data_IF_894559376039
#
_entry.id   IF_894559376039
#
_cell.length_a   1.000
_cell.length_b   1.000
_cell.length_c   1.000
_cell.angle_alpha   90.00
_cell.angle_beta   90.00
_cell.angle_gamma   90.00
#
_symmetry.space_group_name_H-M   'P 1'
#
loop_
_entity.id
_entity.type
_entity.pdbx_description
1 polymer ?
#
# COMPACT_ATOMS: atom_id res chain seq x y z
N UNK A 1 34.80 4.77 72.15
CA UNK A 1 33.38 5.00 71.74
C UNK A 1 33.38 6.52 69.91
N UNK A 2 34.38 6.50 69.96
CA UNK A 2 34.71 6.92 69.23
C UNK A 2 35.51 6.21 67.07
N UNK A 3 36.01 5.54 67.60
CA UNK A 3 36.81 4.04 67.04
C UNK A 3 35.16 3.48 66.29
N UNK A 4 33.79 3.07 67.26
CA UNK A 4 32.62 2.36 66.75
C UNK A 4 31.84 3.42 66.27
N UNK A 5 31.74 4.19 66.12
CA UNK A 5 30.90 5.39 66.18
C UNK A 5 31.66 6.02 64.25
N UNK A 6 32.97 6.11 64.37
CA UNK A 6 33.75 5.93 62.53
C UNK A 6 33.58 4.81 61.56
N UNK A 7 33.66 3.48 62.43
CA UNK A 7 32.99 2.33 61.73
C UNK A 7 31.48 2.61 61.41
N UNK A 8 30.44 2.72 61.94
CA UNK A 8 29.49 2.78 61.62
C UNK A 8 28.72 4.07 60.43
N UNK A 9 29.54 5.31 60.62
CA UNK A 9 29.47 6.34 59.77
C UNK A 9 30.28 5.70 57.95
N UNK A 10 31.44 5.19 57.78
CA UNK A 10 32.21 4.19 56.92
C UNK A 10 31.17 3.16 56.20
N UNK A 11 30.53 2.41 57.20
CA UNK A 11 29.27 1.47 56.67
C UNK A 11 28.23 2.27 55.97
N UNK A 12 27.42 3.11 56.88
CA UNK A 12 26.40 3.74 56.23
C UNK A 12 26.90 4.72 54.36
N UNK A 13 27.91 5.03 54.68
CA UNK A 13 28.14 5.84 53.55
C UNK A 13 28.52 4.95 52.13
N UNK A 14 29.24 3.78 52.76
CA UNK A 14 29.21 2.62 51.82
C UNK A 14 27.75 1.91 51.77
N UNK A 15 27.03 1.69 52.03
CA UNK A 15 25.66 1.68 51.89
C UNK A 15 25.20 2.66 51.03
N UNK A 16 25.11 3.42 51.35
CA UNK A 16 24.69 4.53 50.73
C UNK A 16 25.17 5.00 49.30
N UNK A 17 26.49 5.11 48.73
CA UNK A 17 26.81 4.49 47.75
C UNK A 17 26.29 3.44 46.86
N UNK A 18 26.69 2.23 47.38
CA UNK A 18 25.79 0.99 46.58
C UNK A 18 24.51 1.00 46.66
N UNK A 19 23.62 2.00 47.36
CA UNK A 19 22.21 2.27 46.78
C UNK A 19 22.00 2.85 45.74
N UNK A 20 23.25 3.86 45.53
CA UNK A 20 23.20 5.00 44.48
C UNK A 20 23.42 3.70 43.18
N UNK A 21 24.69 3.09 43.11
CA UNK A 21 25.11 2.92 42.52
C UNK A 21 24.20 1.36 41.61
N UNK A 22 23.27 0.87 42.57
CA UNK A 22 22.13 -0.65 42.17
C UNK A 22 21.17 0.44 41.41
N UNK A 23 20.64 1.65 41.91
CA UNK A 23 20.02 2.60 41.69
C UNK A 23 20.17 2.84 40.49
N UNK A 24 21.61 3.07 40.20
CA UNK A 24 21.65 3.56 38.24
C UNK A 24 21.59 2.79 37.56
N UNK A 25 22.20 1.26 37.86
CA UNK A 25 22.61 0.40 37.44
C UNK A 25 21.10 -0.16 36.82
N UNK A 26 19.71 -0.28 37.79
CA UNK A 26 18.90 -0.36 37.53
C UNK A 26 18.29 0.48 36.12
N UNK A 27 18.09 1.85 36.32
CA UNK A 27 17.92 2.70 35.25
C UNK A 27 18.56 2.42 34.33
N UNK A 28 20.18 1.94 33.85
CA UNK A 28 20.89 1.73 33.41
C UNK A 28 20.23 0.72 31.75
N UNK A 29 19.90 0.04 33.35
CA UNK A 29 19.15 -1.17 32.43
C UNK A 29 17.66 -1.35 31.68
N UNK A 30 16.76 -0.30 32.50
CA UNK A 30 15.25 -0.18 32.33
C UNK A 30 15.79 1.09 31.01
N UNK A 31 16.71 1.48 30.63
CA UNK A 31 17.01 2.38 29.67
C UNK A 31 17.34 1.39 28.45
N UNK A 32 18.16 0.46 28.51
CA UNK A 32 18.62 -0.51 27.70
C UNK A 32 17.84 -1.45 27.41
N UNK A 33 16.94 -2.11 27.93
CA UNK A 33 15.39 -2.85 27.56
C UNK A 33 14.37 -1.96 26.90
N UNK A 34 14.22 -0.93 27.35
CA UNK A 34 13.41 0.35 26.33
C UNK A 34 13.64 0.72 24.88
N UNK A 35 14.56 0.99 24.85
CA UNK A 35 15.37 0.96 23.79
C UNK A 35 15.35 0.08 23.04
N UNK A 36 15.74 -1.64 23.29
CA UNK A 36 15.91 -2.85 22.51
C UNK A 36 14.40 -3.18 22.42
N UNK A 37 13.50 -3.06 23.09
CA UNK A 37 11.70 -2.61 22.79
C UNK A 37 11.42 -1.82 21.97
N UNK A 38 11.65 -1.04 21.41
CA UNK A 38 11.45 0.39 21.06
C UNK A 38 12.50 -0.02 18.99
N UNK A 39 13.63 -0.76 19.62
CA UNK A 39 13.98 -1.29 17.98
C UNK A 39 13.63 -2.53 17.35
N UNK A 40 13.06 -3.49 18.61
CA UNK A 40 12.44 -4.77 17.97
C UNK A 40 10.64 -3.98 17.55
N UNK A 41 10.16 -3.16 18.32
CA UNK A 41 8.97 -3.00 17.43
C UNK A 41 8.86 -2.32 16.00
N UNK A 42 10.33 -1.30 15.89
CA UNK A 42 10.38 -0.33 14.66
C UNK A 42 10.99 -1.49 13.82
N UNK A 43 11.32 -2.47 13.85
CA UNK A 43 11.51 -3.76 13.52
C UNK A 43 10.63 -5.23 13.09
N UNK A 44 9.48 -4.53 13.41
CA UNK A 44 8.72 -6.05 13.05
C UNK A 44 8.84 -7.14 14.27
N UNK A 45 9.22 -6.86 15.29
CA UNK A 45 9.73 -8.30 15.70
C UNK A 45 8.52 -8.72 17.06
N UNK A 46 8.32 -7.51 17.62
CA UNK A 46 7.10 -7.42 18.61
C UNK A 46 5.72 -7.85 18.04
N UNK A 47 5.04 -8.81 18.96
CA UNK A 47 4.09 -9.37 18.88
C UNK A 47 3.31 -8.24 19.09
N UNK A 48 1.88 -8.02 18.17
CA UNK A 48 0.72 -7.09 18.30
C UNK A 48 0.12 -7.49 19.44
N UNK A 49 -0.22 -5.93 20.48
CA UNK A 49 -0.93 -5.77 21.44
C UNK A 49 -2.27 -6.57 21.66
N UNK A 50 -3.03 -7.54 22.80
CA UNK A 50 -3.85 -8.45 23.15
C UNK A 50 -4.69 -7.06 23.19
N UNK A 51 -6.48 -7.17 22.66
CA UNK A 51 -7.44 -6.53 22.88
C UNK A 51 -8.34 -6.14 22.06
N UNK A 52 -7.22 -5.81 20.67
CA UNK A 52 -7.88 -5.56 19.74
C UNK A 52 -8.46 -6.87 18.71
N UNK A 53 -10.05 -6.77 18.41
CA UNK A 53 -10.66 -7.99 17.47
C UNK A 53 -10.38 -7.41 16.18
N UNK A 54 -11.10 -8.53 15.32
CA UNK A 54 -11.53 -8.70 13.63
C UNK A 54 -9.47 -7.96 13.41
N UNK A 55 -8.59 -8.62 14.31
CA UNK A 55 -7.21 -8.20 12.98
C UNK A 55 -7.10 -8.56 12.07
N UNK A 56 -6.58 -7.91 10.68
CA UNK A 56 -6.62 -8.27 9.34
C UNK A 56 -5.20 -8.50 9.19
N UNK A 57 -4.46 -9.64 8.87
CA UNK A 57 -3.08 -9.52 8.55
C UNK A 57 -3.07 -9.26 6.96
N UNK A 58 -2.12 -8.15 6.37
CA UNK A 58 -1.81 -7.66 5.14
C UNK A 58 -0.06 -8.27 4.90
N UNK A 59 0.03 -9.24 4.15
CA UNK A 59 1.36 -9.16 2.86
C UNK A 59 1.28 -8.04 2.52
N UNK A 60 2.60 -7.53 2.59
CA UNK A 60 3.05 -6.57 1.73
C UNK A 60 4.13 -6.71 1.20
N UNK A 61 4.93 -6.23 0.19
CA UNK A 61 6.46 -5.94 -0.16
C UNK A 61 7.05 -5.02 0.58
N UNK A 62 8.37 -4.59 0.79
CA UNK A 62 8.92 -3.56 0.52
C UNK A 62 8.36 -2.49 1.13
N UNK A 63 6.76 -2.14 0.67
CA UNK A 63 6.28 -0.88 0.33
C UNK A 63 4.37 -1.50 0.13
N UNK A 64 3.89 -0.48 0.41
CA UNK A 64 2.32 -0.47 -0.02
C UNK A 64 1.56 0.95 0.45
N UNK A 65 1.45 1.62 -0.44
CA UNK A 65 0.75 2.55 -0.51
C UNK A 65 -0.99 2.24 -0.28
N UNK A 66 -1.48 1.40 -0.41
CA UNK A 66 -2.95 0.69 -0.10
C UNK A 66 -2.91 0.93 1.53
N UNK A 67 -1.68 0.17 1.93
CA UNK A 67 -1.56 -0.06 3.28
C UNK A 67 -1.42 1.00 4.20
N UNK A 68 -0.66 2.25 3.90
CA UNK A 68 -0.65 3.24 4.69
C UNK A 68 -2.11 3.94 4.84
N UNK A 69 -2.70 4.19 3.80
CA UNK A 69 -4.27 4.58 4.03
C UNK A 69 -5.26 3.44 4.99
N UNK A 70 -5.02 2.14 5.00
CA UNK A 70 -5.83 1.25 5.65
C UNK A 70 -4.99 1.33 6.93
N UNK A 71 -3.70 1.80 7.18
CA UNK A 71 -3.08 1.66 8.70
C UNK A 71 -3.81 2.77 9.23
N UNK A 72 -3.83 4.18 8.62
CA UNK A 72 -4.75 5.79 8.86
C UNK A 72 -6.55 5.01 9.10
N UNK A 73 -6.94 4.38 8.10
CA UNK A 73 -8.56 4.02 8.31
C UNK A 73 -8.68 3.03 9.86
N UNK A 74 -7.95 2.15 9.89
CA UNK A 74 -8.46 1.03 11.05
C UNK A 74 -7.53 1.26 12.42
N UNK A 75 -6.42 1.66 11.64
CA UNK A 75 -4.73 1.98 13.08
C UNK A 75 -4.42 0.06 13.21
N UNK A 76 -4.62 0.03 14.90
CA UNK A 76 -4.37 -1.48 14.99
C UNK A 76 -4.79 -2.88 14.56
N UNK A 77 -6.29 -2.47 14.29
CA UNK A 77 -7.10 -3.97 13.14
C UNK A 77 -6.40 -4.06 12.26
N UNK A 78 -5.66 -3.23 11.66
CA UNK A 78 -4.69 -3.57 10.26
C UNK A 78 -3.00 -4.11 11.03
N UNK A 79 -2.37 -5.21 10.60
CA UNK A 79 -1.35 -6.13 11.03
C UNK A 79 -0.77 -6.28 9.48
N UNK A 80 0.35 -4.74 8.92
CA UNK A 80 1.14 -5.42 7.83
C UNK A 80 2.18 -6.24 8.06
N UNK A 81 2.35 -7.18 7.12
CA UNK A 81 3.80 -7.88 7.27
C UNK A 81 4.45 -7.32 6.31
N UNK A 82 6.03 -6.45 6.46
CA UNK A 82 6.81 -5.98 5.62
C UNK A 82 7.92 -6.47 5.28
N UNK A 83 8.57 -6.78 4.07
CA UNK A 83 9.85 -7.09 3.69
C UNK A 83 11.01 -6.85 4.42
N UNK A 84 10.58 -5.14 4.05
CA UNK A 84 12.00 -4.32 4.81
C UNK A 84 10.96 -3.16 5.32
N UNK A 85 10.99 -3.15 6.97
CA UNK A 85 10.45 -2.37 7.94
C UNK A 85 10.97 -0.74 7.72
N UNK A 86 12.39 -0.92 7.08
CA UNK A 86 13.11 0.39 7.28
C UNK A 86 12.53 1.18 5.89
N UNK A 87 11.97 0.94 4.83
CA UNK A 87 11.66 2.01 3.84
C UNK A 87 10.39 1.90 4.02
N UNK A 88 9.54 1.77 5.64
CA UNK A 88 8.25 2.28 5.79
C UNK A 88 8.23 2.37 7.26
N UNK A 89 9.88 3.51 7.41
CA UNK A 89 10.26 4.14 9.31
C UNK A 89 9.54 4.77 9.14
N UNK A 90 9.33 5.76 8.23
CA UNK A 90 8.42 6.83 8.84
C UNK A 90 6.76 6.50 9.11
N UNK A 91 5.92 5.44 8.54
CA UNK A 91 4.57 4.98 9.05
C UNK A 91 4.68 4.31 10.04
N UNK A 92 5.79 3.62 10.53
CA UNK A 92 5.98 2.82 11.47
C UNK A 92 6.70 3.56 12.80
N UNK A 93 7.15 4.75 12.71
CA UNK A 93 7.40 6.08 13.87
C UNK A 93 6.10 6.37 14.03
N UNK A 94 5.73 6.95 12.63
CA UNK A 94 3.89 7.05 13.65
C UNK A 94 2.81 6.01 14.06
N UNK A 95 2.81 5.37 13.87
CA UNK A 95 2.16 4.28 14.31
C UNK A 95 2.03 3.56 15.38
N UNK A 96 3.43 3.52 15.55
CA UNK A 96 4.09 2.74 17.01
C UNK A 96 4.39 3.68 17.95
N UNK A 97 4.20 4.81 17.58
CA UNK A 97 4.01 6.29 18.52
C UNK A 97 5.68 5.83 18.80
N UNK A 98 6.62 6.03 17.78
CA UNK A 98 8.51 5.78 18.14
C UNK A 98 8.55 4.63 18.86
N UNK A 99 7.98 3.63 18.50
CA UNK A 99 8.42 2.20 19.23
C UNK A 99 7.72 1.59 20.38
N UNK A 100 6.46 2.53 20.93
CA UNK A 100 6.06 2.21 21.72
C UNK A 100 4.70 0.95 21.92
N UNK A 101 4.20 0.85 20.60
CA UNK A 101 3.18 0.13 20.09
C UNK A 101 3.48 -0.62 19.16
N UNK A 102 3.07 -2.13 19.14
CA UNK A 102 3.76 -3.07 18.21
C UNK A 102 2.67 -2.80 16.84
N UNK A 103 3.11 -2.50 16.08
CA UNK A 103 1.91 -2.02 14.67
C UNK A 103 2.29 -2.79 13.55
N UNK A 104 3.45 -3.73 13.56
CA UNK A 104 3.88 -4.06 12.11
C UNK A 104 4.37 -5.73 12.48
N UNK A 105 3.97 -6.50 11.69
CA UNK A 105 5.25 -7.87 11.48
C UNK A 105 6.34 -7.93 10.28
N UNK A 106 7.64 -7.98 10.47
CA UNK A 106 8.50 -8.54 9.36
C UNK A 106 8.86 -9.76 9.21
N UNK A 107 8.97 -10.11 8.03
CA UNK A 107 8.90 -11.36 6.82
C UNK A 107 10.10 -11.01 6.08
N UNK A 108 11.26 -11.03 6.00
CA UNK A 108 12.30 -10.77 5.04
C UNK A 108 11.71 -11.63 3.65
N UNK A 109 12.30 -10.95 2.48
CA UNK A 109 11.85 -11.74 0.94
C UNK A 109 12.49 -13.22 1.00
N UNK A 110 11.97 -13.89 0.43
CA UNK A 110 12.39 -15.13 0.40
C UNK A 110 12.02 -15.89 1.54
N UNK A 111 11.78 -15.64 2.54
CA UNK A 111 11.44 -16.40 4.02
C UNK A 111 9.94 -16.18 4.53
N UNK A 112 8.85 -16.05 3.56
CA UNK A 112 7.40 -16.27 4.18
C UNK A 112 7.09 -17.59 4.16
N UNK A 113 8.13 -18.71 3.80
CA UNK A 113 7.56 -19.95 3.87
C UNK A 113 8.33 -20.82 5.22
N UNK A 114 9.20 -20.05 5.96
CA UNK A 114 9.62 -20.49 6.57
C UNK A 114 9.22 -20.71 8.41
N UNK A 115 8.49 -21.40 9.15
CA UNK A 115 8.38 -21.09 9.97
C UNK A 115 8.72 -20.64 11.47
N UNK A 116 10.10 -20.03 10.86
CA UNK A 116 10.85 -19.12 12.06
C UNK A 116 10.61 -17.88 12.25
N UNK A 117 9.95 -17.36 10.66
CA UNK A 117 9.49 -16.25 10.01
C UNK A 117 8.22 -15.28 10.83
N UNK A 118 7.67 -16.45 11.50
CA UNK A 118 6.24 -16.03 12.08
C UNK A 118 6.01 -16.84 13.61
N UNK A 119 7.62 -16.85 13.84
CA UNK A 119 7.31 -17.19 15.70
C UNK A 119 7.16 -16.48 16.07
N UNK A 120 6.47 -15.97 17.16
CA UNK A 120 6.19 -14.84 18.04
C UNK A 120 4.63 -14.73 18.14
N UNK A 121 4.33 -14.44 16.03
CA UNK A 121 2.73 -14.14 16.25
C UNK A 121 2.10 -15.25 16.69
N UNK A 122 1.01 -14.59 17.11
CA UNK A 122 -0.26 -15.46 17.70
C UNK A 122 -1.60 -15.36 17.49
N UNK A 123 -1.84 -15.77 16.91
CA UNK A 123 -3.15 -15.70 15.67
C UNK A 123 -3.76 -16.91 16.34
N UNK A 124 -5.01 -16.04 17.08
CA UNK A 124 -6.05 -16.05 17.71
C UNK A 124 -7.52 -15.70 17.54
N UNK A 125 -9.08 -16.40 17.90
CA UNK A 125 -10.11 -16.02 17.36
C UNK A 125 -10.17 -14.24 16.94
N UNK A 126 -9.58 -13.40 17.41
CA UNK A 126 -9.61 -12.09 17.68
C UNK A 126 -8.80 -11.78 16.42
N UNK A 127 -8.43 -12.41 15.20
CA UNK A 127 -8.17 -12.45 14.03
C UNK A 127 -9.44 -12.93 13.19
N UNK A 128 -10.48 -13.24 13.60
CA UNK A 128 -11.60 -13.71 12.90
C UNK A 128 -12.69 -12.49 13.00
N UNK A 129 -12.53 -12.02 11.24
CA UNK A 129 -13.98 -11.61 10.86
C UNK A 129 -15.30 -12.38 11.42
N UNK A 130 -15.99 -11.90 12.17
CA UNK A 130 -17.61 -12.29 11.88
C UNK A 130 -18.76 -11.93 11.73
N UNK A 131 -19.54 -12.88 10.71
CA UNK A 131 -20.21 -12.69 9.41
C UNK A 131 -21.60 -12.40 10.14
N UNK A 132 -22.26 -12.00 9.38
CA UNK A 132 -24.08 -11.58 9.94
C UNK A 132 -24.49 -12.88 9.71
N UNK A 133 -23.79 -13.74 9.74
CA UNK A 133 -24.76 -15.36 9.84
C UNK A 133 -23.87 -16.18 10.68
N UNK A 134 -22.86 -15.45 11.74
CA UNK A 134 -22.54 -16.27 12.78
C UNK A 134 -21.06 -17.05 12.94
N UNK A 135 -20.79 -17.18 11.56
CA UNK A 135 -19.34 -17.63 10.53
C UNK A 135 -18.21 -16.92 11.17
N UNK A 136 -17.13 -17.26 11.14
CA UNK A 136 -15.64 -16.83 11.57
C UNK A 136 -15.01 -17.44 10.68
N UNK A 137 -14.70 -16.06 10.01
CA UNK A 137 -13.35 -15.77 8.91
C UNK A 137 -12.22 -15.24 9.09
N UNK A 138 -11.21 -16.33 8.87
CA UNK A 138 -10.14 -15.55 8.88
C UNK A 138 -9.27 -14.90 7.50
N UNK A 139 -9.40 -13.78 7.44
CA UNK A 139 -8.96 -12.75 6.19
C UNK A 139 -7.97 -12.17 6.62
N UNK A 140 -7.19 -13.00 5.22
CA UNK A 140 -5.77 -12.44 5.01
C UNK A 140 -5.54 -11.68 3.51
N UNK A 141 -4.87 -10.58 3.57
CA UNK A 141 -4.30 -9.84 2.24
C UNK A 141 -3.26 -9.85 1.87
N UNK A 142 -2.97 -9.80 0.61
CA UNK A 142 -1.69 -9.34 -0.11
C UNK A 142 -1.83 -8.28 -1.04
N UNK A 143 -1.13 -7.25 -0.66
CA UNK A 143 -0.93 -6.32 -1.81
C UNK A 143 0.50 -6.78 -2.40
N UNK A 144 0.50 -7.45 -3.68
CA UNK A 144 1.12 -7.68 -4.53
C UNK A 144 2.14 -6.21 -5.79
N UNK A 145 1.13 -5.25 -5.67
CA UNK A 145 1.56 -3.84 -6.67
C UNK A 145 2.87 -3.37 -5.99
N UNK A 146 3.39 -2.40 -6.89
CA UNK A 146 4.52 -1.64 -6.57
C UNK A 146 3.55 -0.32 -6.03
N UNK A 147 4.66 -0.14 -4.88
CA UNK A 147 4.12 1.63 -4.44
C UNK A 147 4.95 2.76 -5.87
N UNK A 148 3.89 3.97 -6.16
CA UNK A 148 4.73 4.93 -7.34
C UNK A 148 4.33 4.31 -8.05
N UNK A 149 3.83 2.99 -8.61
CA UNK A 149 3.23 2.80 -10.16
C UNK A 149 2.05 2.24 -10.06
N UNK A 150 1.22 2.71 -9.13
CA UNK A 150 -0.21 2.71 -9.82
C UNK A 150 -0.62 3.01 -11.09
N UNK A 151 -0.69 4.30 -11.63
CA UNK A 151 -1.10 4.56 -13.10
C UNK A 151 0.19 4.12 -13.83
N UNK A 152 0.94 3.65 -13.56
CA UNK A 152 1.99 2.64 -14.55
C UNK A 152 1.07 1.31 -15.29
N UNK A 153 0.41 2.03 -16.39
CA UNK A 153 -0.55 0.82 -16.64
C UNK A 153 -0.25 0.05 -18.22
N UNK A 154 1.34 0.08 -17.92
CA UNK A 154 1.92 -0.87 -18.36
C UNK A 154 2.42 -2.09 -17.76
N UNK A 155 2.37 -3.30 -18.44
CA UNK A 155 2.47 -4.33 -17.26
C UNK A 155 4.12 -4.09 -16.72
N UNK A 156 4.33 -4.25 -15.83
CA UNK A 156 5.56 -4.16 -14.74
C UNK A 156 6.00 -5.57 -14.82
N UNK A 157 7.33 -6.05 -14.97
CA UNK A 157 7.93 -6.76 -14.99
C UNK A 157 8.19 -7.93 -13.39
N UNK A 158 8.07 -7.02 -12.53
CA UNK A 158 8.73 -8.11 -10.96
C UNK A 158 7.90 -6.87 -9.74
N UNK A 159 6.78 -7.57 -9.28
CA UNK A 159 6.58 -7.29 -8.28
C UNK A 159 6.80 -7.24 -6.93
N UNK A 160 7.23 -6.60 -5.88
CA UNK A 160 7.87 -6.10 -4.85
C UNK A 160 7.36 -7.40 -4.13
N UNK A 161 6.03 -7.97 -3.63
CA UNK A 161 5.65 -9.11 -2.94
C UNK A 161 5.69 -10.07 -4.32
N UNK A 162 6.33 -11.32 -4.24
CA UNK A 162 5.65 -12.53 -5.64
C UNK A 162 4.40 -13.30 -4.72
N UNK A 163 3.82 -13.81 -5.84
CA UNK A 163 2.55 -14.45 -5.10
C UNK A 163 3.73 -15.96 -4.92
N UNK A 164 4.38 -16.66 -4.78
CA UNK A 164 5.04 -17.49 -4.14
C UNK A 164 4.90 -17.14 -2.68
N UNK A 165 5.39 -15.65 -2.59
CA UNK A 165 5.09 -15.63 -0.84
C UNK A 165 4.50 -15.29 -0.43
N UNK A 166 3.41 -14.30 -1.01
CA UNK A 166 1.74 -14.55 -0.47
C UNK A 166 1.63 -15.91 -0.29
N UNK A 167 1.33 -16.82 -1.07
CA UNK A 167 0.88 -18.20 -1.09
C UNK A 167 1.75 -18.54 0.84
N UNK A 168 2.59 -18.84 0.03
CA UNK A 168 3.74 -19.17 1.61
C UNK A 168 3.62 -18.41 2.72
N UNK A 169 2.77 -17.22 2.67
CA UNK A 169 2.12 -16.42 3.86
C UNK A 169 1.02 -16.88 4.44
N UNK A 170 0.25 -16.88 3.39
CA UNK A 170 -1.22 -17.62 3.88
C UNK A 170 -1.53 -18.98 4.55
N UNK A 171 -0.57 -19.82 4.12
CA UNK A 171 -0.53 -20.75 4.53
C UNK A 171 -0.02 -21.06 5.88
N UNK A 172 1.23 -19.98 6.36
CA UNK A 172 1.58 -20.40 7.86
C UNK A 172 0.49 -19.19 8.34
N UNK A 173 -0.20 -18.45 8.00
CA UNK A 173 -0.83 -17.54 8.74
C UNK A 173 -2.13 -18.85 9.23
N UNK A 174 -2.81 -19.09 8.31
CA UNK A 174 -3.82 -20.03 8.36
C UNK A 174 -3.34 -21.26 9.47
N UNK A 175 -2.15 -21.92 9.11
CA UNK A 175 -1.61 -23.18 9.99
C UNK A 175 -1.52 -22.61 11.45
N UNK A 176 -1.10 -21.52 12.16
CA UNK A 176 -1.13 -21.00 12.88
C UNK A 176 -2.36 -20.44 13.57
N UNK A 177 -3.11 -20.37 12.70
CA UNK A 177 -4.67 -19.93 13.45
C UNK A 177 -5.22 -21.16 13.29
N UNK A 178 -5.02 -22.64 12.70
CA UNK A 178 -5.60 -23.69 13.16
C UNK A 178 -4.71 -24.39 14.42
N UNK A 179 -3.69 -24.45 15.01
CA UNK A 179 -3.07 -25.13 16.09
C UNK A 179 -3.72 -24.08 16.99
N UNK A 180 -4.28 -22.73 17.16
CA UNK A 180 -5.03 -22.33 18.24
C UNK A 180 -6.46 -21.94 18.45
N UNK A 181 -7.10 -22.54 17.26
CA UNK A 181 -8.79 -21.85 17.38
C UNK A 181 -9.28 -23.61 16.96
N UNK A 182 -10.35 -23.65 17.43
CA UNK A 182 -11.13 -25.27 17.29
C UNK A 182 -11.92 -24.68 15.92
N UNK A 183 -12.11 -25.62 14.92
CA UNK A 183 -12.95 -25.60 13.84
C UNK A 183 -14.51 -25.74 14.08
N UNK A 184 -15.30 -24.82 13.37
CA UNK A 184 -15.03 -24.60 12.04
C UNK A 184 -14.56 -22.93 11.88
N UNK A 185 -13.97 -22.68 11.53
CA UNK A 185 -13.38 -21.42 10.39
C UNK A 185 -13.03 -21.71 9.47
N UNK A 186 -13.52 -20.39 8.26
CA UNK A 186 -12.67 -20.32 6.67
C UNK A 186 -11.90 -19.45 6.97
N UNK A 187 -11.28 -19.97 5.45
CA UNK A 187 -9.93 -18.61 5.52
C UNK A 187 -10.35 -17.87 4.00
N UNK A 188 -10.14 -16.71 3.83
CA UNK A 188 -10.62 -15.75 3.05
C UNK A 188 -9.34 -14.98 2.62
N UNK A 189 -8.58 -15.82 1.47
CA UNK A 189 -7.02 -15.14 0.74
C UNK A 189 -7.55 -13.78 -0.50
N UNK A 190 -7.47 -12.54 -0.24
CA UNK A 190 -7.55 -11.47 -0.97
C UNK A 190 -6.44 -10.86 -1.45
N UNK A 191 -6.00 -11.19 -3.01
CA UNK A 191 -5.06 -10.44 -3.92
C UNK A 191 -5.16 -8.81 -4.29
N UNK A 192 -4.67 -8.03 -4.11
CA UNK A 192 -4.61 -6.68 -5.13
C UNK A 192 -3.22 -6.94 -6.07
N UNK A 193 -3.21 -6.53 -7.76
CA UNK A 193 -2.43 -6.90 -7.94
C UNK A 193 -2.70 -6.61 -9.57
N UNK A 194 -1.71 -6.50 -10.52
CA UNK A 194 -2.62 -6.69 -12.11
C UNK A 194 -2.60 -7.73 -12.88
N UNK A 195 -3.80 -7.96 -13.03
CA UNK A 195 -4.62 -9.30 -13.91
C UNK A 195 -3.06 -9.71 -15.01
N UNK A 196 -2.56 -8.64 -15.92
CA UNK A 196 -2.18 -8.97 -17.19
C UNK A 196 -0.26 -8.70 -16.96
N UNK A 197 -0.01 -8.58 -15.95
CA UNK A 197 1.54 -9.01 -15.33
C UNK A 197 1.94 -10.37 -15.53
N UNK A 198 3.07 -10.11 -15.99
CA UNK A 198 3.40 -11.62 -16.99
C UNK A 198 4.30 -12.13 -15.76
N UNK A 199 4.11 -13.00 -15.09
CA UNK A 199 5.14 -13.91 -13.93
C UNK A 199 5.22 -15.81 -14.73
N UNK A 200 6.74 -16.23 -14.99
CA UNK A 200 6.88 -17.25 -15.56
C UNK A 200 5.96 -17.62 -16.41
N UNK A 201 5.88 -16.42 -17.61
CA UNK A 201 5.00 -16.52 -19.17
C UNK A 201 3.82 -16.31 -18.84
N UNK A 202 2.95 -17.10 -17.58
CA UNK A 202 1.70 -16.83 -17.43
C UNK A 202 0.99 -15.65 -16.90
N UNK A 203 0.00 -15.09 -17.29
CA UNK A 203 -0.91 -13.97 -16.90
C UNK A 203 -0.96 -14.16 -15.55
N UNK A 204 -1.35 -13.22 -14.62
CA UNK A 204 -0.92 -13.62 -13.03
C UNK A 204 -2.51 -13.83 -12.84
N UNK A 205 -3.63 -13.06 -12.94
CA UNK A 205 -4.85 -13.96 -13.25
C UNK A 205 -5.35 -15.26 -13.11
N UNK A 206 -4.63 -15.93 -14.64
CA UNK A 206 -4.75 -17.55 -14.70
C UNK A 206 -3.80 -17.98 -14.17
N UNK A 207 -2.67 -17.17 -13.65
CA UNK A 207 -2.08 -18.24 -12.60
C UNK A 207 -2.66 -18.34 -11.14
N UNK A 208 -3.21 -17.59 -10.96
CA UNK A 208 -3.74 -17.75 -9.46
C UNK A 208 -5.33 -18.49 -9.43
N UNK A 209 -5.72 -18.68 -10.97
CA UNK A 209 -7.35 -19.81 -10.87
C UNK A 209 -6.80 -21.19 -10.88
N UNK A 210 -5.62 -21.06 -11.67
CA UNK A 210 -5.06 -22.84 -12.24
C UNK A 210 -4.37 -23.11 -10.66
N UNK A 211 -3.60 -22.55 -9.52
CA UNK A 211 -3.26 -22.83 -8.49
C UNK A 211 -3.92 -22.70 -6.81
N UNK A 212 -5.51 -22.65 -7.69
CA UNK A 212 -5.86 -21.71 -6.29
C UNK A 212 -5.26 -21.13 -5.35
N UNK A 213 -4.66 -20.18 -5.45
CA UNK A 213 -3.57 -19.18 -4.66
C UNK A 213 -4.45 -18.16 -3.49
N UNK A 214 -5.55 -17.80 -4.69
CA UNK A 214 -6.37 -16.85 -3.81
C UNK A 214 -7.96 -16.99 -4.46
N UNK A 215 -8.84 -16.19 -3.42
CA UNK A 215 -10.15 -16.44 -3.55
C UNK A 215 -10.82 -15.08 -4.08
N UNK A 216 -10.18 -14.08 -3.79
CA UNK A 216 -11.02 -12.78 -4.28
C UNK A 216 -9.74 -11.77 -5.08
N UNK A 217 -9.76 -11.68 -5.87
CA UNK A 217 -8.40 -10.65 -6.79
C UNK A 217 -9.25 -10.04 -7.01
N UNK A 218 -8.39 -8.72 -6.81
CA UNK A 218 -8.89 -7.37 -7.43
C UNK A 218 -7.64 -6.62 -7.97
N UNK A 219 -7.83 -6.19 -9.53
CA UNK A 219 -7.06 -5.92 -10.33
C UNK A 219 -7.01 -4.18 -10.08
N UNK A 220 -5.39 -4.42 -9.59
CA UNK A 220 -5.22 -2.93 -9.19
C UNK A 220 -5.12 -1.83 -10.24
N UNK A 221 -5.17 -1.76 -11.55
CA UNK A 221 -5.14 -1.18 -12.59
C UNK A 221 -6.67 -0.60 -13.44
N UNK A 222 -7.77 -1.74 -13.16
CA UNK A 222 -8.62 -1.44 -13.41
C UNK A 222 -9.25 -0.60 -12.07
N UNK A 223 -9.13 -0.36 -11.72
CA UNK A 223 -9.37 0.65 -10.48
C UNK A 223 -9.55 1.63 -10.88
N UNK A 224 -7.69 1.97 -11.34
CA UNK A 224 -7.60 3.25 -11.68
C UNK A 224 -8.18 3.90 -12.96
N UNK A 225 -8.18 3.27 -13.93
CA UNK A 225 -8.55 3.12 -14.88
C UNK A 225 -10.38 3.46 -15.02
N UNK A 226 -11.05 2.98 -14.61
CA UNK A 226 -12.56 3.08 -14.02
C UNK A 226 -12.64 4.49 -13.43
N UNK A 227 -11.60 4.89 -12.37
CA UNK A 227 -12.00 6.21 -11.75
C UNK A 227 -11.47 7.17 -12.79
N UNK A 228 -10.82 7.07 -13.48
CA UNK A 228 -10.48 7.97 -14.62
C UNK A 228 -11.33 7.89 -15.61
N UNK A 229 -12.11 6.84 -16.49
CA UNK A 229 -13.06 7.10 -16.97
C UNK A 229 -14.26 7.53 -16.61
N UNK A 230 -14.39 7.12 -15.33
CA UNK A 230 -15.95 7.76 -14.26
C UNK A 230 -15.19 9.41 -14.01
N UNK A 231 -14.10 9.68 -14.06
CA UNK A 231 -14.00 11.37 -14.01
C UNK A 231 -14.13 11.66 -15.51
N UNK A 232 -13.45 11.21 -16.73
CA UNK A 232 -13.76 11.98 -18.08
C UNK A 232 -15.31 11.89 -18.45
N UNK A 233 -15.85 11.24 -17.95
CA UNK A 233 -17.45 11.20 -18.47
C UNK A 233 -18.07 12.23 -17.55
N UNK A 234 -17.72 12.82 -16.58
CA UNK A 234 -18.37 14.10 -16.37
C UNK A 234 -18.13 15.14 -16.96
N UNK A 235 -17.05 15.60 -17.71
CA UNK A 235 -16.33 16.35 -18.96
C UNK A 235 -17.91 16.17 -20.26
N UNK A 236 -17.75 17.30 -20.72
CA UNK A 236 -18.33 18.18 -21.89
C UNK A 236 -17.40 16.57 -23.10
N UNK A 237 -18.21 16.27 -23.99
CA UNK A 237 -17.99 14.98 -24.70
C UNK A 237 -17.18 15.89 -26.32
N UNK A 238 -17.51 16.97 -26.43
CA UNK A 238 -16.66 17.70 -27.10
C UNK A 238 -15.43 18.61 -26.38
N UNK A 239 -15.16 18.37 -25.22
CA UNK A 239 -13.59 18.83 -24.31
C UNK A 239 -12.76 18.45 -24.66
N UNK A 240 -11.93 18.60 -24.69
CA UNK A 240 -10.26 18.46 -24.92
C UNK A 240 -9.74 18.06 -23.78
N UNK A 241 -9.54 17.42 -23.58
CA UNK A 241 -8.77 16.89 -22.56
C UNK A 241 -6.88 16.91 -22.61
N UNK A 242 -6.59 18.15 -21.63
CA UNK A 242 -4.92 17.75 -21.96
C UNK A 242 -4.46 17.22 -20.98
N UNK A 243 -3.25 16.49 -21.26
CA UNK A 243 -2.60 15.93 -19.92
C UNK A 243 -0.97 15.85 -20.19
N UNK A 244 -0.78 16.49 -18.89
CA UNK A 244 0.73 16.49 -18.42
C UNK A 244 1.30 14.97 -18.03
N UNK A 245 1.69 14.82 -18.74
CA UNK A 245 2.66 13.63 -18.15
C UNK A 245 3.62 13.06 -19.17
N UNK A 246 4.29 11.92 -19.14
CA UNK A 246 5.27 11.55 -19.44
C UNK A 246 5.05 10.69 -20.78
N UNK A 247 5.79 11.11 -21.97
CA UNK A 247 5.12 10.48 -23.37
C UNK A 247 4.88 8.59 -23.35
N UNK A 248 5.18 7.84 -22.21
CA UNK A 248 4.67 6.99 -22.42
C UNK A 248 3.37 6.57 -21.51
N UNK A 249 3.06 7.44 -20.60
CA UNK A 249 1.48 7.39 -19.52
C UNK A 249 0.86 7.91 -20.63
N UNK A 250 0.79 9.44 -21.31
CA UNK A 250 0.16 9.74 -22.56
C UNK A 250 -0.55 8.97 -23.24
N UNK A 251 0.76 8.22 -24.17
CA UNK A 251 -0.07 7.11 -24.67
C UNK A 251 -1.01 6.65 -24.59
N UNK A 252 -0.74 5.55 -23.34
CA UNK A 252 -1.56 4.61 -22.69
C UNK A 252 -3.03 5.71 -22.46
N UNK A 253 -2.81 6.87 -22.01
CA UNK A 253 -4.52 7.79 -21.01
C UNK A 253 -5.20 8.07 -22.49
N UNK A 254 -4.31 8.90 -23.08
CA UNK A 254 -4.64 8.99 -24.68
C UNK A 254 -5.31 7.94 -25.32
N UNK A 255 -5.61 6.07 -25.22
CA UNK A 255 -5.44 5.01 -25.81
C UNK A 255 -6.94 4.62 -24.87
N UNK A 256 -7.13 4.88 -23.63
CA UNK A 256 -7.80 4.74 -22.71
C UNK A 256 -9.08 6.02 -22.78
N UNK A 257 -8.81 6.67 -22.66
CA UNK A 257 -9.63 8.20 -23.29
C UNK A 257 -10.11 8.36 -24.77
N UNK A 258 -9.51 7.73 -25.62
CA UNK A 258 -9.95 7.86 -26.53
C UNK A 258 -11.07 6.46 -26.92
N UNK A 259 -11.07 5.79 -26.31
CA UNK A 259 -11.94 4.17 -26.24
C UNK A 259 -13.64 4.72 -26.01
N UNK A 260 -13.14 5.77 -24.99
CA UNK A 260 -14.48 6.68 -24.79
C UNK A 260 -15.19 8.09 -25.54
N UNK A 261 -14.45 8.02 -26.77
CA UNK A 261 -14.64 9.33 -27.68
C UNK A 261 -13.88 10.67 -27.41
N UNK A 262 -13.15 10.84 -25.97
CA UNK A 262 -12.84 11.55 -25.81
C UNK A 262 -11.47 12.10 -26.50
N UNK A 263 -11.62 13.56 -26.89
CA UNK A 263 -9.87 14.03 -28.04
C UNK A 263 -8.98 14.54 -26.40
N UNK A 264 -7.72 13.98 -26.62
CA UNK A 264 -6.48 14.30 -25.56
C UNK A 264 -5.77 15.20 -26.47
N UNK A 265 -4.76 15.74 -25.62
CA UNK A 265 -3.63 16.91 -26.12
C UNK A 265 -2.74 16.77 -24.66
N UNK A 266 -1.27 16.39 -25.32
CA UNK A 266 -0.05 17.04 -24.96
C UNK A 266 -0.02 18.11 -24.33
N UNK A 267 0.30 18.27 -23.02
CA UNK A 267 0.33 19.77 -22.09
C UNK A 267 1.84 20.46 -22.68
N UNK A 268 2.96 20.40 -23.87
CA UNK A 268 3.34 20.64 -24.32
C UNK A 268 3.35 21.46 -25.79
N UNK A 269 2.09 20.55 -26.44
CA UNK A 269 1.49 21.31 -27.29
C UNK A 269 0.27 22.57 -27.26
N UNK A 270 -0.61 21.79 -25.95
CA UNK A 270 -1.45 23.03 -25.75
C UNK A 270 -1.01 24.59 -24.94
N UNK A 271 0.56 24.07 -25.20
CA UNK A 271 0.89 25.32 -24.30
C UNK A 271 1.52 26.20 -25.57
N UNK A 272 1.93 25.68 -26.38
CA UNK A 272 2.02 26.14 -27.37
C UNK A 272 1.06 26.90 -28.81
N UNK A 273 -0.27 26.83 -28.42
CA UNK A 273 -1.34 27.36 -28.84
C UNK A 273 -1.75 28.68 -28.29
N UNK A 274 -0.97 30.04 -28.95
CA UNK A 274 -1.45 31.01 -27.80
C UNK A 274 -2.86 31.80 -28.56
N UNK A 275 -3.28 31.16 -29.86
CA UNK A 275 -4.67 32.15 -30.09
C UNK A 275 -5.97 31.31 -29.39
N UNK A 276 -5.54 30.01 -28.49
CA UNK A 276 -7.03 28.84 -28.20
C UNK A 276 -6.70 29.23 -26.57
N UNK A 277 -7.68 29.27 -25.82
CA UNK A 277 -7.89 29.75 -24.27
C UNK A 277 -8.12 28.25 -24.14
N UNK A 278 -6.42 27.52 -23.61
CA UNK A 278 -6.65 26.38 -24.17
C UNK A 278 -6.61 26.01 -22.18
N UNK A 279 -6.41 27.01 -21.32
CA UNK A 279 -6.65 27.05 -19.74
C UNK A 279 -8.28 26.79 -18.88
N UNK A 280 -9.25 26.76 -19.93
CA UNK A 280 -10.54 26.19 -19.54
C UNK A 280 -10.71 24.96 -19.86
N UNK A 281 -9.72 24.30 -20.56
CA UNK A 281 -9.66 22.84 -20.89
C UNK A 281 -9.55 21.84 -19.77
N UNK A 282 -10.08 20.66 -19.76
CA UNK A 282 -9.99 19.84 -18.88
C UNK A 282 -8.38 19.77 -18.63
N UNK A 283 -7.93 19.49 -17.62
CA UNK A 283 -6.32 19.22 -17.65
C UNK A 283 -6.03 18.02 -16.26
N UNK A 284 -5.63 16.96 -17.01
CA UNK A 284 -4.94 15.63 -16.43
C UNK A 284 -3.58 15.96 -16.28
N UNK A 285 -2.86 15.89 -14.74
CA UNK A 285 -1.50 15.78 -14.84
C UNK A 285 -0.98 14.75 -13.88
N UNK A 286 -0.19 13.60 -14.54
CA UNK A 286 0.68 12.60 -13.59
C UNK A 286 1.91 12.18 -14.13
N UNK A 287 3.15 12.76 -13.17
CA UNK A 287 4.24 12.10 -13.31
C UNK A 287 4.78 11.05 -12.22
N UNK A 288 6.31 10.58 -12.68
CA UNK A 288 6.67 9.48 -12.71
C UNK A 288 6.35 9.17 -10.34
N UNK A 289 6.50 10.53 -10.05
CA UNK A 289 6.45 10.11 -8.70
C UNK A 289 4.40 11.03 -8.01
N UNK A 290 3.93 10.99 -6.97
CA UNK A 290 2.91 11.94 -6.68
C UNK A 290 3.85 13.10 -6.42
N UNK A 291 4.61 13.47 -5.89
CA UNK A 291 5.53 14.55 -5.18
C UNK A 291 5.54 15.32 -6.55
N UNK A 292 6.20 14.83 -7.85
CA UNK A 292 6.61 15.65 -9.07
C UNK A 292 4.82 15.79 -9.77
N UNK A 293 3.87 14.59 -9.84
CA UNK A 293 2.79 15.03 -9.97
C UNK A 293 2.34 16.36 -9.06
N UNK A 294 1.75 16.57 -8.53
CA UNK A 294 2.20 17.65 -7.20
C UNK A 294 2.60 19.27 -7.58
N UNK A 295 3.86 19.19 -7.95
CA UNK A 295 4.60 20.49 -8.07
C UNK A 295 4.18 20.44 -9.91
N UNK A 296 3.98 19.98 -10.38
CA UNK A 296 3.73 20.01 -11.49
C UNK A 296 2.23 21.13 -11.56
N UNK A 297 1.73 20.23 -11.45
CA UNK A 297 -0.05 20.84 -10.89
C UNK A 297 0.00 22.26 -10.37
N UNK A 298 1.09 22.58 -9.41
CA UNK A 298 0.93 23.72 -8.71
C UNK A 298 1.94 24.90 -9.84
N UNK A 299 2.40 24.19 -10.38
CA UNK A 299 3.25 25.13 -11.88
C UNK A 299 2.08 25.29 -12.88
N UNK A 300 1.39 24.66 -13.18
CA UNK A 300 0.64 24.85 -13.90
C UNK A 300 -0.39 25.77 -13.51
N UNK A 301 -0.92 25.80 -12.52
CA UNK A 301 -2.05 26.92 -11.53
C UNK A 301 -1.10 28.10 -11.77
N UNK A 302 0.05 28.09 -11.04
CA UNK A 302 0.61 29.52 -10.62
C UNK A 302 1.38 29.75 -11.98
N UNK A 303 1.37 29.60 -13.15
CA UNK A 303 1.49 30.03 -14.06
C UNK A 303 0.43 30.31 -15.18
N UNK A 304 -1.17 30.37 -14.44
CA UNK A 304 -2.13 30.74 -15.39
C UNK A 304 -2.40 29.77 -16.32
N UNK A 305 -1.47 28.77 -16.53
CA UNK A 305 -1.78 27.68 -17.85
C UNK A 305 -3.24 26.59 -17.52
N UNK A 306 -3.71 26.54 -16.52
CA UNK A 306 -4.76 26.07 -15.86
C UNK A 306 -5.59 26.49 -14.91
N UNK A 307 -6.91 26.29 -15.33
CA UNK A 307 -7.78 26.67 -14.28
C UNK A 307 -8.04 25.46 -13.06
N UNK A 308 -7.84 25.48 -11.96
CA UNK A 308 -7.95 25.16 -10.96
C UNK A 308 -9.06 23.81 -10.54
N UNK A 309 -9.97 24.26 -11.24
CA UNK A 309 -11.44 23.66 -11.16
C UNK A 309 -11.50 22.72 -12.31
N UNK A 310 -10.82 23.10 -13.10
CA UNK A 310 -10.65 21.74 -14.88
C UNK A 310 -9.00 21.17 -14.26
N UNK A 311 -8.64 21.14 -12.86
CA UNK A 311 -7.25 19.82 -12.89
C UNK A 311 -7.83 18.73 -12.39
N UNK A 312 -7.08 17.72 -13.02
CA UNK A 312 -7.31 16.69 -12.18
C UNK A 312 -5.89 15.66 -11.92
N UNK A 313 -5.35 15.81 -10.69
CA UNK A 313 -4.06 14.93 -9.93
C UNK A 313 -4.06 13.52 -9.90
N UNK A 314 -3.56 13.07 -10.77
CA UNK A 314 -3.38 11.22 -10.54
C UNK A 314 -2.42 11.26 -9.28
N UNK A 315 -2.73 10.77 -8.30
CA UNK A 315 -1.87 10.80 -7.13
C UNK A 315 -1.45 9.14 -6.73
N UNK A 316 -0.35 8.47 -6.60
CA UNK A 316 0.05 7.35 -6.00
C UNK A 316 -0.32 7.10 -5.15
N UNK A 317 0.20 7.64 -3.57
CA UNK A 317 -0.50 7.35 -1.98
C UNK A 317 -1.15 8.53 -1.79
N UNK A 318 -1.57 8.64 -0.55
CA UNK A 318 -2.25 9.46 -0.02
C UNK A 318 -1.82 10.84 0.80
N UNK A 319 0.09 10.78 0.75
CA UNK A 319 0.40 12.10 0.95
C UNK A 319 0.40 13.48 0.11
N UNK A 320 0.09 12.89 -1.23
CA UNK A 320 -0.37 13.56 -2.67
C UNK A 320 -1.79 14.66 -1.97
N UNK A 321 -2.46 13.84 -1.50
CA UNK A 321 -4.27 14.23 -1.14
C UNK A 321 -3.97 15.24 0.29
N UNK A 322 -3.19 15.44 0.81
CA UNK A 322 -2.86 16.07 2.11
C UNK A 322 -2.22 17.55 1.30
N UNK A 323 -1.28 17.20 0.59
CA UNK A 323 -0.94 18.44 0.08
C UNK A 323 -1.71 18.88 -0.99
N UNK A 324 -2.24 18.31 -1.93
CA UNK A 324 -3.42 18.97 -2.82
C UNK A 324 -4.44 19.93 -1.90
N UNK A 325 -4.93 19.38 -0.88
CA UNK A 325 -5.69 20.24 0.36
C UNK A 325 -5.53 21.73 0.49
N UNK A 326 -4.04 21.25 1.02
CA UNK A 326 -2.83 22.70 0.77
C UNK A 326 -3.50 23.60 0.16
N UNK A 327 -3.21 23.27 -1.05
CA UNK A 327 -3.27 23.84 -2.60
C UNK A 327 -4.03 24.58 -2.73
N UNK A 328 -5.45 23.95 -2.52
CA UNK A 328 -6.85 23.76 -2.38
C UNK A 328 -7.12 24.64 -1.96
N UNK A 329 -6.84 24.79 -0.51
CA UNK A 329 -6.83 25.90 0.53
C UNK A 329 -6.35 26.87 0.40
N UNK A 330 -5.62 27.11 -0.09
CA UNK A 330 -4.07 28.67 -0.50
C UNK A 330 -5.15 29.56 -2.03
N UNK A 331 -5.48 28.70 -2.81
CA UNK A 331 -6.17 28.91 -3.81
C UNK A 331 -7.83 29.38 -4.14
N UNK A 332 -8.26 28.98 -2.37
CA UNK A 332 -9.84 29.00 -2.43
C UNK A 332 -10.41 28.71 -3.53
N UNK A 333 -10.51 27.16 -4.00
CA UNK A 333 -10.87 26.76 -4.91
C UNK A 333 -10.59 25.05 -4.48
N UNK A 334 -11.09 24.16 -5.61
CA UNK A 334 -11.58 23.01 -5.40
C UNK A 334 -10.39 22.44 -6.65
N UNK A 335 -9.53 21.62 -6.41
CA UNK A 335 -8.67 20.76 -7.84
C UNK A 335 -9.50 19.20 -6.85
N UNK A 336 -9.47 18.45 -8.40
CA UNK A 336 -9.44 17.47 -8.58
C UNK A 336 -8.51 16.37 -8.52
N UNK A 337 -8.77 15.15 -8.01
CA UNK A 337 -7.81 14.13 -7.48
C UNK A 337 -8.46 12.90 -7.77
N UNK A 338 -7.42 11.59 -8.40
CA UNK A 338 -8.04 10.43 -8.02
C UNK A 338 -6.60 9.67 -7.23
N UNK A 339 -6.49 9.48 -5.99
CA UNK A 339 -5.90 9.00 -5.29
C UNK A 339 -6.15 6.98 -5.46
N UNK A 340 -4.94 6.51 -6.28
CA UNK A 340 -5.05 5.13 -6.08
C UNK A 340 -4.96 4.11 -4.92
N UNK A 341 -3.92 4.75 -3.63
CA UNK A 341 -3.87 4.38 -2.28
C UNK A 341 -5.15 4.27 -1.46
N UNK A 342 -5.80 5.18 -1.84
CA UNK A 342 -7.31 5.34 -1.35
C UNK A 342 -8.44 4.38 -2.22
N UNK A 343 -8.43 4.79 -3.32
CA UNK A 343 -9.24 3.39 -4.02
C UNK A 343 -8.80 2.04 -4.28
N UNK A 344 -7.65 1.42 -3.73
CA UNK A 344 -7.18 0.05 -3.91
C UNK A 344 -7.25 -0.03 -2.12
N UNK A 345 -7.39 0.66 -1.07
CA UNK A 345 -8.11 0.22 -0.04
C UNK A 345 -9.88 0.28 -0.17
N UNK A 346 -10.32 0.91 -0.45
CA UNK A 346 -12.02 0.55 -0.47
C UNK A 346 -11.98 -0.10 -1.42
N UNK A 347 -11.49 -0.95 -2.03
CA UNK A 347 -11.30 -2.28 -2.69
C UNK A 347 -11.29 -3.25 -1.49
N UNK A 348 -10.04 -3.68 -1.09
CA UNK A 348 -9.62 -4.36 0.47
C UNK A 348 -11.08 -4.19 1.32
N UNK A 349 -11.53 -3.24 1.92
CA UNK A 349 -12.62 -2.30 2.52
C UNK A 349 -14.05 -3.27 1.78
N UNK A 350 -14.07 -3.20 0.74
CA UNK A 350 -15.32 -3.39 0.18
C UNK A 350 -15.38 -5.11 0.22
N UNK A 351 -14.39 -5.65 -0.09
CA UNK A 351 -14.61 -7.23 0.16
C UNK A 351 -14.91 -7.30 1.58
N UNK A 352 -14.04 -7.01 2.57
CA UNK A 352 -14.09 -7.11 4.39
C UNK A 352 -15.94 -6.73 4.05
N UNK A 353 -16.46 -5.96 4.13
CA UNK A 353 -17.44 -5.31 3.90
C UNK A 353 -18.57 -6.67 3.05
N UNK A 354 -18.75 -6.80 2.44
CA UNK A 354 -19.43 -8.20 1.61
C UNK A 354 -19.27 -9.32 2.36
N UNK A 355 -18.07 -9.46 2.47
CA UNK A 355 -17.97 -11.14 3.41
C UNK A 355 -18.37 -11.07 4.63
N UNK A 356 -18.33 -9.59 6.03
CA UNK A 356 -19.39 -9.50 6.86
C UNK A 356 -20.69 -9.77 6.39
N UNK A 357 -21.05 -9.16 5.40
CA UNK A 357 -22.77 -9.55 4.84
C UNK A 357 -22.99 -11.12 4.87
N UNK A 358 -21.75 -12.26 4.76
CA UNK A 358 -22.13 -13.52 4.40
C UNK A 358 -21.97 -13.60 3.11
N UNK A 359 -21.86 -12.70 1.82
CA UNK A 359 -21.14 -13.49 0.23
C UNK A 359 -20.37 -14.22 0.46
N UNK A 360 -20.25 -15.08 -0.58
CA UNK A 360 -19.27 -16.00 -0.57
C UNK A 360 -18.37 -14.95 -1.65
N UNK A 361 -16.80 -15.97 -1.35
CA UNK A 361 -15.69 -15.39 -2.23
C UNK A 361 -15.68 -15.40 -4.05
N UNK A 362 -16.80 -16.41 -3.99
CA UNK A 362 -16.83 -16.49 -5.84
C UNK A 362 -17.90 -15.29 -6.26
N UNK A 363 -18.99 -14.64 -5.65
CA UNK A 363 -20.00 -13.95 -5.52
C UNK A 363 -19.19 -12.79 -5.52
N UNK A 364 -17.83 -12.40 -4.79
CA UNK A 364 -17.61 -11.24 -4.62
C UNK A 364 -16.88 -10.96 -5.57
N UNK A 365 -16.06 -11.99 -6.27
CA UNK A 365 -15.10 -12.19 -7.25
C UNK A 365 -16.06 -11.82 -8.67
N UNK A 366 -17.14 -12.58 -8.59
CA UNK A 366 -18.01 -12.25 -10.08
C UNK A 366 -18.88 -11.01 -10.25
N UNK A 367 -18.90 -10.21 -9.17
CA UNK A 367 -19.05 -8.98 -8.83
C UNK A 367 -17.90 -7.55 -9.29
N UNK A 368 -17.20 -8.03 -8.83
CA UNK A 368 -15.68 -7.79 -9.13
C UNK A 368 -15.18 -7.56 -10.66
N UNK A 369 -15.58 -8.67 -11.39
CA UNK A 369 -15.21 -9.17 -12.29
C UNK A 369 -16.37 -8.31 -13.51
N UNK A 370 -17.93 -8.61 -13.33
CA UNK A 370 -18.55 -7.59 -13.78
C UNK A 370 -18.60 -6.22 -13.53
N UNK A 371 -18.29 -5.64 -12.74
CA UNK A 371 -17.52 -4.11 -12.66
C UNK A 371 -16.78 -3.41 -13.16
N UNK A 372 -15.50 -4.47 -13.55
CA UNK A 372 -14.41 -4.29 -14.06
C UNK A 372 -14.52 -4.52 -15.61
N UNK A 373 -15.24 -5.32 -16.22
CA UNK A 373 -15.48 -6.23 -17.97
C UNK A 373 -14.92 -5.03 -18.70
N UNK A 374 -15.42 -3.93 -18.87
CA UNK A 374 -15.79 -2.90 -19.54
C UNK A 374 -13.68 -2.23 -19.57
N UNK A 375 -13.39 -2.03 -18.72
CA UNK A 375 -12.05 -1.51 -18.67
C UNK A 375 -11.14 -2.23 -19.00
N UNK A 376 -10.97 -3.57 -18.52
CA UNK A 376 -10.54 -4.86 -18.96
C UNK A 376 -10.26 -4.88 -20.09
N UNK A 377 -11.46 -5.01 -21.08
CA UNK A 377 -11.49 -4.89 -22.76
C UNK A 377 -10.62 -4.14 -23.10
N UNK A 378 -10.66 -3.00 -22.37
CA UNK A 378 -9.56 -1.42 -23.15
C UNK A 378 -8.10 -1.61 -22.64
N UNK A 379 -7.81 -2.27 -21.19
CA UNK A 379 -6.37 -2.73 -21.10
C UNK A 379 -6.33 -3.37 -21.94
N UNK A 380 -6.82 -4.54 -22.49
CA UNK A 380 -6.46 -5.78 -23.34
C UNK A 380 -6.29 -5.13 -24.95
N UNK A 381 -6.91 -4.28 -25.33
CA UNK A 381 -6.85 -3.60 -26.60
C UNK A 381 -5.72 -2.39 -26.81
N UNK A 382 -5.71 -2.03 -25.68
CA UNK A 382 -4.58 -0.98 -25.55
C UNK A 382 -3.04 -1.48 -25.04
N UNK A 383 -2.99 -3.09 -24.90
CA UNK A 383 -1.67 -4.18 -24.86
C UNK A 383 -1.58 -4.17 -26.24
N UNK A 384 -2.17 -4.56 -26.95
CA UNK A 384 -2.11 -5.00 -28.44
C UNK A 384 -1.55 -3.43 -28.89
N UNK A 385 -2.02 -2.49 -29.01
CA UNK A 385 -2.00 -1.17 -29.54
C UNK A 385 -0.62 -0.41 -29.48
N UNK A 386 -0.03 -0.31 -28.43
CA UNK A 386 1.39 0.54 -28.12
C UNK A 386 2.24 -0.69 -28.51
N UNK A 387 3.53 -0.03 -29.28
CA UNK A 387 4.64 -0.46 -29.55
C UNK A 387 5.75 -1.01 -28.14
N UNK A 388 5.69 -1.87 -27.99
CA UNK A 388 6.84 -2.40 -26.65
C UNK A 388 7.86 -1.85 -27.38
N UNK A 389 8.31 -0.61 -26.32
CA UNK A 389 9.92 -0.61 -26.13
C UNK A 389 10.24 -1.67 -25.43
N UNK A 390 11.76 -2.28 -26.27
CA UNK A 390 12.51 -3.78 -25.56
C UNK A 390 12.66 -2.88 -24.44
N UNK A 391 12.42 -3.34 -22.88
CA UNK A 391 13.10 -3.41 -21.87
C UNK A 391 14.27 -3.71 -22.11
N UNK A 392 15.10 -2.41 -21.83
CA UNK A 392 16.88 -2.54 -21.87
C UNK A 392 16.71 -4.12 -20.81
N UNK A 393 17.64 -4.73 -21.09
CA UNK A 393 17.99 -6.28 -20.28
C UNK A 393 19.30 -6.20 -20.02
N UNK A 394 19.62 -4.58 -19.59
CA UNK A 394 20.96 -4.21 -18.72
C UNK A 394 20.87 -4.17 -17.60
N UNK A 395 20.22 -5.33 -16.85
CA UNK A 395 20.18 -5.27 -15.07
C UNK A 395 20.23 -6.51 -14.63
N UNK A 396 21.02 -7.35 -15.44
CA UNK A 396 21.68 -8.82 -15.40
C UNK A 396 23.22 -8.77 -15.76
N UNK A 397 24.47 -8.01 -14.70
CA UNK A 397 25.61 -7.89 -15.03
C UNK A 397 26.59 -6.89 -14.16
N UNK A 398 26.36 -6.94 -13.25
CA UNK A 398 27.25 -6.73 -12.13
C UNK A 398 27.36 -6.92 -10.15
N UNK A 399 27.55 -8.04 -10.44
CA UNK A 399 27.23 -8.50 -8.95
C UNK A 399 28.19 -9.57 -8.24
N UNK A 400 29.32 -9.69 -9.46
CA UNK A 400 30.21 -10.63 -8.53
C UNK A 400 31.30 -10.59 -9.96
N UNK A 401 31.82 -9.06 -9.49
CA UNK A 401 33.73 -8.54 -9.68
C UNK A 401 33.51 -7.23 -8.64
N UNK A 402 33.63 -7.66 -6.98
CA UNK A 402 34.57 -6.40 -6.57
C UNK A 402 34.34 -6.75 -4.64
N UNK A 403 35.14 -7.28 -4.38
CA UNK A 403 35.55 -7.55 -3.03
C UNK A 403 34.58 -8.34 -1.84
#
# INVERSE_FOLDING_TARGET
MLTILGLRTKRALVAGFMLIAQGLGIMGGAMRVSRDYSKNVCSGKEPPLHGVQERIIRLTGSASDATEVSMARYGAHMLPVFKDPHKMRYLISLWSHDGKIPCVWHVPGGKYGFRHSWTGLRIDRRYMLKTTTGKLILTMEADVTRAEEAFHLMPSAIPDLSIEEASQGFRLIERAAAARIERPFRSLRVILGDSLQVEQQVHLRARLEAKNECDVFIDAKAIVMLALLKWAQKLPQDATIVIDSSPEHYAYMAHLLAAKGHVTMPQSEAAAMTHVKTEAWPHLVYLSSTSATINALQTLIQSNRADPTQCCALLNNAYGLDHLREIALYEDTRIGSICAAELHDDYFRQVRIWTRMGHSASTIQDELDTRFAEVLAIKQSTLESVPRHPVSSMALGNASKEL
#
